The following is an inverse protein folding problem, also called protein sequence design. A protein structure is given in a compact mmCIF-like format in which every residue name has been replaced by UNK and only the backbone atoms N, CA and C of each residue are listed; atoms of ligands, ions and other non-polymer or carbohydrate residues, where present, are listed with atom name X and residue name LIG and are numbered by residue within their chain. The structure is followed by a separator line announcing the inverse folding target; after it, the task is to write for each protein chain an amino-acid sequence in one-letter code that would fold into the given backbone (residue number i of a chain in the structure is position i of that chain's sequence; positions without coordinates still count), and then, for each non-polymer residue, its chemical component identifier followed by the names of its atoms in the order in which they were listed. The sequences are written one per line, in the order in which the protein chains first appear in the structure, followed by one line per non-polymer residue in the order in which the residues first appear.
data_IF_588781505325
#
_entry.id   IF_588781505325
#
_cell.length_a   1.000
_cell.length_b   1.000
_cell.length_c   1.000
_cell.angle_alpha   90.00
_cell.angle_beta   90.00
_cell.angle_gamma   90.00
#
_symmetry.space_group_name_H-M   'P 1'
#
loop_
_entity.id
_entity.type
_entity.pdbx_description
1 polymer ?
#
# COMPACT_ATOMS: atom_id res chain seq x y z
N UNK A 1 -5.36 0.51 -19.21
CA UNK A 1 -4.67 0.95 -17.83
C UNK A 1 -5.18 0.70 -16.65
N UNK A 2 -5.87 1.62 -16.23
CA UNK A 2 -6.61 1.70 -14.81
C UNK A 2 -7.68 0.62 -14.51
N UNK A 3 -9.16 0.56 -16.02
CA UNK A 3 -9.99 -0.71 -15.90
C UNK A 3 -9.26 -2.03 -15.69
N UNK A 4 -8.19 -2.35 -16.36
CA UNK A 4 -7.67 -3.54 -16.01
C UNK A 4 -6.93 -3.94 -14.69
N UNK A 5 -6.24 -2.81 -14.13
CA UNK A 5 -5.48 -2.70 -12.90
C UNK A 5 -6.16 -3.12 -11.56
N UNK A 6 -7.95 -2.57 -11.75
CA UNK A 6 -8.83 -2.85 -10.95
C UNK A 6 -9.99 -3.73 -11.31
N UNK A 7 -9.83 -4.63 -12.66
CA UNK A 7 -10.47 -5.66 -12.96
C UNK A 7 -9.17 -6.92 -12.28
N UNK A 8 -7.91 -6.92 -12.28
CA UNK A 8 -7.70 -8.26 -12.07
C UNK A 8 -7.77 -7.85 -9.69
N UNK A 9 -7.76 -6.85 -9.53
CA UNK A 9 -7.57 -6.91 -7.88
C UNK A 9 -9.29 -7.52 -7.01
N UNK A 10 -9.84 -6.88 -8.31
CA UNK A 10 -11.07 -7.21 -7.94
C UNK A 10 -11.45 -9.05 -8.06
N UNK A 11 -11.01 -9.58 -9.10
CA UNK A 11 -10.63 -11.15 -9.10
C UNK A 11 -9.38 -11.84 -7.93
N UNK A 12 -8.63 -11.03 -7.54
CA UNK A 12 -7.96 -11.31 -6.38
C UNK A 12 -7.92 -11.25 -4.96
N UNK A 13 -9.33 -11.26 -4.86
CA UNK A 13 -9.96 -11.29 -2.98
C UNK A 13 -9.15 -12.22 -2.31
N UNK A 14 -8.84 -12.08 -1.25
CA UNK A 14 -8.07 -12.54 0.00
C UNK A 14 -9.27 -13.35 0.61
N UNK A 15 -8.97 -14.69 1.46
CA UNK A 15 -10.10 -15.06 1.55
C UNK A 15 -10.86 -14.31 2.82
N UNK A 16 -10.10 -13.48 3.42
CA UNK A 16 -10.88 -12.84 4.09
C UNK A 16 -11.92 -11.63 3.92
N UNK A 17 -11.39 -10.95 3.23
CA UNK A 17 -12.30 -10.29 1.63
C UNK A 17 -13.31 -10.56 1.22
N UNK A 18 -13.53 -12.45 0.65
CA UNK A 18 -14.32 -12.97 0.40
C UNK A 18 -15.46 -13.60 1.73
N UNK A 19 -14.75 -13.72 2.74
CA UNK A 19 -15.75 -14.24 4.14
C UNK A 19 -16.34 -12.99 4.85
N UNK A 20 -15.59 -11.17 4.71
CA UNK A 20 -16.20 -10.28 5.06
C UNK A 20 -17.25 -10.05 4.27
N UNK A 21 -17.77 -10.61 2.78
CA UNK A 21 -18.52 -10.25 1.55
C UNK A 21 -18.48 -8.78 1.05
N UNK A 22 -17.53 -8.59 0.08
CA UNK A 22 -17.07 -7.14 -0.96
C UNK A 22 -17.84 -7.15 -1.29
N UNK A 23 -19.13 -6.38 -1.11
CA UNK A 23 -20.51 -5.99 -1.62
C UNK A 23 -20.39 -5.94 -3.33
N UNK A 24 -19.02 -5.05 -3.76
CA UNK A 24 -18.70 -4.75 -4.74
C UNK A 24 -17.25 -4.79 -5.01
N UNK A 25 -16.95 -5.98 -5.24
CA UNK A 25 -14.73 -6.01 -5.27
C UNK A 25 -14.21 -4.87 -6.46
N UNK A 26 -15.17 -4.52 -7.47
CA UNK A 26 -14.80 -3.65 -8.34
C UNK A 26 -14.38 -2.00 -7.70
N UNK A 27 -15.78 -1.89 -7.17
CA UNK A 27 -15.52 -0.24 -6.19
C UNK A 27 -14.68 -0.37 -4.89
N UNK A 28 -14.47 -1.45 -4.16
CA UNK A 28 -13.19 -1.41 -3.70
C UNK A 28 -12.23 -1.98 -4.01
N UNK A 29 -11.89 -2.33 -5.04
CA UNK A 29 -10.03 -2.24 -6.00
C UNK A 29 -10.27 -0.79 -6.12
N UNK A 30 -11.25 0.12 -6.98
CA UNK A 30 -10.98 1.27 -7.49
C UNK A 30 -10.46 1.91 -6.19
N UNK A 31 -11.17 2.07 -4.66
CA UNK A 31 -10.76 2.48 -4.19
C UNK A 31 -9.28 2.51 -3.25
N UNK A 32 -9.08 1.39 -3.15
CA UNK A 32 -7.80 0.69 -2.84
C UNK A 32 -6.77 1.13 -3.75
N UNK A 33 -6.94 1.07 -4.99
CA UNK A 33 -5.82 1.27 -5.86
C UNK A 33 -5.36 3.20 -6.26
N UNK A 34 -6.95 4.07 -6.06
CA UNK A 34 -6.46 5.38 -6.09
C UNK A 34 -5.70 5.90 -4.78
N UNK A 35 -6.07 5.07 -3.55
CA UNK A 35 -5.24 5.40 -2.38
C UNK A 35 -3.79 5.01 -2.55
N UNK A 36 -3.74 4.03 -3.05
CA UNK A 36 -2.27 3.61 -3.37
C UNK A 36 -1.44 4.28 -4.06
N UNK A 37 -2.01 5.01 -5.10
CA UNK A 37 -1.71 5.92 -6.07
C UNK A 37 -0.88 7.15 -5.67
N UNK A 38 -1.93 7.53 -4.80
CA UNK A 38 -2.12 9.28 -3.82
C UNK A 38 -0.40 9.04 -3.15
N UNK A 39 -0.23 7.65 -2.13
CA UNK A 39 0.56 7.46 -1.31
C UNK A 39 2.01 7.63 -2.10
N UNK A 40 1.91 7.02 -3.09
CA UNK A 40 3.39 6.32 -4.18
C UNK A 40 3.33 7.45 -4.83
N UNK A 41 2.12 8.52 -4.77
CA UNK A 41 2.95 10.11 -5.37
C UNK A 41 3.32 10.82 -4.49
N UNK A 42 2.84 10.82 -3.09
CA UNK A 42 2.84 11.58 -2.18
C UNK A 42 3.49 10.73 -0.81
N UNK A 43 4.30 10.09 -0.44
CA UNK A 43 4.38 9.99 1.19
C UNK A 43 4.05 10.06 1.70
N UNK A 44 3.15 12.04 2.11
CA UNK A 44 2.91 12.06 3.51
C UNK A 44 1.33 12.17 3.01
N UNK A 45 0.83 11.55 2.15
CA UNK A 45 -0.38 11.12 1.94
C UNK A 45 -0.96 10.21 3.14
N UNK A 46 -0.89 9.58 3.74
CA UNK A 46 -1.21 8.81 4.72
C UNK A 46 -1.25 9.58 6.00
N UNK A 47 -2.35 10.14 6.26
CA UNK A 47 -2.13 11.42 7.59
C UNK A 47 -1.03 10.71 9.26
N UNK A 48 -1.27 9.29 9.51
CA UNK A 48 -1.01 9.10 10.90
C UNK A 48 0.03 8.04 10.12
N UNK A 49 1.10 8.35 9.16
CA UNK A 49 2.19 7.66 8.66
C UNK A 49 3.33 8.34 9.30
N UNK A 50 4.26 7.54 9.77
CA UNK A 50 5.63 8.11 10.18
C UNK A 50 6.70 7.41 8.85
N UNK A 51 6.80 7.91 7.70
CA UNK A 51 8.29 7.54 7.02
C UNK A 51 9.56 7.76 7.83
N UNK A 52 10.29 6.72 7.56
CA UNK A 52 11.76 7.07 8.22
C UNK A 52 12.30 7.36 6.86
N UNK A 53 12.87 8.36 6.70
CA UNK A 53 13.88 8.72 5.45
C UNK A 53 15.21 8.42 5.55
N UNK A 54 15.69 7.31 6.09
CA UNK A 54 17.10 6.76 5.69
C UNK A 54 17.24 6.55 4.27
N UNK A 55 18.80 7.08 4.04
CA UNK A 55 19.69 7.02 3.29
C UNK A 55 20.43 5.58 3.21
N UNK A 56 20.52 5.25 1.81
CA UNK A 56 21.19 3.32 1.89
C UNK A 56 22.40 3.60 2.81
N UNK A 57 23.75 4.56 2.64
CA UNK A 57 24.84 4.26 3.61
C UNK A 57 24.26 4.56 4.63
N UNK A 58 23.06 5.01 5.60
CA UNK A 58 22.70 4.98 6.92
C UNK A 58 21.95 4.04 6.88
N UNK A 59 21.14 3.01 6.41
CA UNK A 59 20.42 1.94 6.94
C UNK A 59 21.73 0.96 6.90
N UNK A 60 22.99 1.04 6.27
CA UNK A 60 23.92 -0.32 7.00
C UNK A 60 24.79 0.10 7.84
N UNK A 61 24.82 0.90 8.34
CA UNK A 61 25.26 1.46 10.23
C UNK A 61 24.96 0.81 11.07
N UNK A 62 24.18 0.57 11.21
CA UNK A 62 23.16 0.21 12.11
C UNK A 62 23.59 -1.11 12.82
N UNK A 63 25.29 -1.08 13.42
CA UNK A 63 25.86 -2.22 13.53
C UNK A 63 26.98 -1.37 14.78
N UNK A 64 26.75 -0.61 14.87
CA UNK A 64 28.05 0.13 16.12
C UNK A 64 27.24 0.80 17.35
N UNK A 65 26.67 -0.52 17.69
CA UNK A 65 26.56 0.21 19.24
C UNK A 65 27.76 -0.63 20.16
N UNK A 66 28.53 0.21 20.18
CA UNK A 66 29.75 -0.59 21.69
C UNK A 66 28.71 -0.74 22.32
N UNK A 67 29.54 -1.87 23.22
CA UNK A 67 29.12 -2.02 24.74
C UNK A 67 30.60 -2.23 25.69
#
# INVERSE_FOLDING_TARGET
MTDDRIGQRAAELLPEELAAGSENPRAQAEAILAESDEREDNPGAAPDTFLEGRRSDQAAATGETTR
#
